data_IF_760860905638
#
_entry.id   IF_760860905638
#
_cell.length_a   1.000
_cell.length_b   1.000
_cell.length_c   1.000
_cell.angle_alpha   90.00
_cell.angle_beta   90.00
_cell.angle_gamma   90.00
#
_symmetry.space_group_name_H-M   'P 1'
#
loop_
_entity.id
_entity.type
_entity.pdbx_description
1 polymer ?
#
# COMPACT_ATOMS: atom_id res chain seq x y z
N UNK A 1 32.30 -28.42 -13.65
CA UNK A 1 31.87 -27.47 -14.71
C UNK A 1 30.09 -27.16 -14.36
N UNK A 2 29.47 -28.11 -13.47
CA UNK A 2 28.06 -28.67 -13.19
C UNK A 2 27.73 -27.76 -11.95
N UNK A 3 28.27 -27.39 -11.31
CA UNK A 3 28.46 -26.76 -10.06
C UNK A 3 27.92 -25.22 -9.90
N UNK A 4 28.04 -24.78 -10.95
CA UNK A 4 27.55 -23.08 -10.83
C UNK A 4 26.41 -22.85 -11.91
N UNK A 5 25.48 -23.59 -12.29
CA UNK A 5 24.24 -23.79 -12.44
C UNK A 5 23.22 -23.63 -11.80
N UNK A 6 23.34 -24.35 -10.86
CA UNK A 6 22.75 -24.61 -9.59
C UNK A 6 22.54 -24.05 -8.59
N UNK A 7 23.32 -22.81 -8.12
CA UNK A 7 23.29 -21.76 -8.00
C UNK A 7 22.39 -20.84 -8.57
N UNK A 8 22.19 -20.23 -9.83
CA UNK A 8 21.62 -19.03 -10.66
C UNK A 8 20.17 -19.48 -10.55
N UNK A 9 20.03 -20.64 -11.11
CA UNK A 9 18.10 -21.14 -11.04
C UNK A 9 17.48 -20.79 -9.56
N UNK A 10 18.41 -21.12 -8.44
CA UNK A 10 17.32 -20.53 -6.93
C UNK A 10 17.52 -19.10 -6.83
N UNK A 11 18.54 -18.20 -7.66
CA UNK A 11 18.28 -17.02 -7.41
C UNK A 11 16.91 -16.20 -8.66
N UNK A 12 16.58 -16.70 -9.37
CA UNK A 12 15.39 -16.06 -10.66
C UNK A 12 13.88 -16.50 -10.17
N UNK A 13 13.88 -17.50 -9.11
CA UNK A 13 12.84 -18.24 -8.92
C UNK A 13 11.43 -17.00 -7.98
N UNK A 14 10.50 -16.45 -8.83
CA UNK A 14 9.87 -15.40 -8.31
C UNK A 14 8.93 -16.24 -7.61
N UNK A 15 8.47 -15.42 -6.39
CA UNK A 15 7.62 -15.87 -5.25
C UNK A 15 6.69 -14.73 -4.59
N UNK A 16 5.17 -15.47 -4.55
CA UNK A 16 4.32 -14.30 -4.71
C UNK A 16 4.93 -14.49 -2.94
N UNK A 17 4.69 -13.50 -2.17
CA UNK A 17 4.47 -13.29 -0.85
C UNK A 17 3.11 -12.55 -0.61
N UNK A 18 2.45 -12.93 0.53
CA UNK A 18 0.87 -12.94 0.78
C UNK A 18 0.75 -12.70 2.37
N UNK A 19 0.13 -11.50 2.61
CA UNK A 19 0.07 -11.21 3.70
C UNK A 19 -1.70 -10.83 4.07
N UNK A 20 -2.12 -11.64 5.10
CA UNK A 20 -3.27 -11.34 5.14
C UNK A 20 -3.63 -10.09 6.82
N UNK A 21 -5.18 -9.87 6.78
CA UNK A 21 -5.65 -8.77 7.69
C UNK A 21 -5.04 -8.91 8.77
N UNK A 22 -4.88 -10.02 9.33
CA UNK A 22 -4.50 -10.45 10.67
C UNK A 22 -2.85 -10.66 10.58
N UNK A 23 -2.20 -10.16 9.95
CA UNK A 23 -0.67 -10.32 9.75
C UNK A 23 -0.41 -11.95 9.59
N UNK A 24 -0.55 -12.47 9.25
CA UNK A 24 -0.47 -13.96 8.43
C UNK A 24 0.55 -13.35 7.42
N UNK A 25 1.74 -14.25 7.35
CA UNK A 25 2.65 -14.02 6.03
C UNK A 25 3.08 -15.51 5.71
N UNK A 26 3.41 -15.80 4.18
CA UNK A 26 3.52 -16.65 3.63
C UNK A 26 4.09 -16.34 2.28
N UNK A 27 4.67 -17.28 1.78
CA UNK A 27 5.90 -17.05 0.50
C UNK A 27 5.41 -18.19 -0.27
N UNK A 28 5.00 -18.48 -1.45
CA UNK A 28 4.67 -19.02 -2.54
C UNK A 28 5.07 -19.16 -3.69
N UNK A 29 5.42 -20.52 -4.40
CA UNK A 29 6.39 -20.21 -5.75
C UNK A 29 5.09 -19.62 -6.50
N UNK A 30 5.44 -18.99 -7.70
CA UNK A 30 4.79 -18.32 -8.75
C UNK A 30 4.36 -19.16 -9.30
N UNK A 31 4.60 -20.46 -9.65
CA UNK A 31 4.25 -22.09 -10.40
C UNK A 31 2.90 -22.25 -9.88
N UNK A 32 2.53 -22.36 -8.81
CA UNK A 32 1.25 -22.70 -7.91
C UNK A 32 0.34 -21.62 -8.25
N UNK A 33 0.44 -20.32 -8.73
CA UNK A 33 -0.73 -19.60 -9.37
C UNK A 33 -0.68 -19.67 -10.93
N UNK A 34 -1.13 -20.91 -11.52
CA UNK A 34 -1.31 -20.99 -12.95
C UNK A 34 -2.87 -19.73 -13.90
N UNK A 35 -2.40 -19.49 -14.92
CA UNK A 35 -3.00 -18.39 -15.42
C UNK A 35 -4.10 -19.01 -15.93
N UNK A 36 -5.23 -18.72 -15.32
CA UNK A 36 -6.43 -19.20 -16.08
C UNK A 36 -6.90 -18.24 -17.19
N UNK A 37 -7.55 -19.14 -18.66
CA UNK A 37 -7.82 -18.52 -19.72
C UNK A 37 -9.51 -17.92 -19.18
N UNK A 38 -9.78 -16.63 -20.19
CA UNK A 38 -11.54 -16.47 -20.28
C UNK A 38 -12.29 -16.95 -19.92
N UNK A 39 -13.06 -16.94 -18.78
CA UNK A 39 -14.31 -17.85 -18.19
C UNK A 39 -13.96 -19.10 -17.47
N UNK A 40 -12.66 -19.31 -16.81
CA UNK A 40 -12.47 -19.96 -15.72
C UNK A 40 -12.95 -19.38 -14.70
N UNK A 41 -13.43 -20.90 -13.86
CA UNK A 41 -13.94 -20.68 -12.26
C UNK A 41 -12.57 -20.09 -11.33
N UNK A 42 -12.77 -18.96 -10.86
CA UNK A 42 -11.59 -18.67 -10.13
C UNK A 42 -11.50 -19.33 -9.20
N UNK A 43 -9.74 -20.13 -8.77
CA UNK A 43 -9.14 -20.72 -7.74
C UNK A 43 -9.27 -19.75 -6.57
N UNK A 44 -9.61 -20.44 -5.29
CA UNK A 44 -9.82 -20.08 -4.10
C UNK A 44 -7.91 -19.42 -3.77
N UNK A 45 -7.34 -17.99 -3.63
CA UNK A 45 -5.49 -18.12 -3.98
C UNK A 45 -5.29 -18.23 -2.14
N UNK A 46 -6.15 -18.49 -1.47
CA UNK A 46 -5.48 -18.65 0.09
C UNK A 46 -6.96 -19.29 1.42
N UNK A 47 -6.25 -20.39 1.97
CA UNK A 47 -7.43 -20.48 3.04
C UNK A 47 -6.80 -19.15 4.15
N UNK A 48 -7.87 -18.64 4.58
CA UNK A 48 -7.50 -17.83 6.01
C UNK A 48 -8.65 -18.15 6.80
N UNK A 49 -8.30 -17.54 8.25
CA UNK A 49 -9.21 -18.21 9.21
C UNK A 49 -10.78 -17.28 8.58
N UNK A 50 -11.78 -17.83 9.49
CA UNK A 50 -12.46 -16.97 9.27
C UNK A 50 -12.61 -15.80 9.94
N UNK A 51 -13.27 -14.75 9.04
CA UNK A 51 -12.88 -13.10 8.68
C UNK A 51 -11.93 -12.78 8.69
N UNK A 52 -10.60 -13.66 8.04
CA UNK A 52 -9.19 -13.52 7.67
C UNK A 52 -9.86 -13.48 6.19
N UNK A 53 -8.97 -11.95 5.52
CA UNK A 53 -8.36 -11.89 4.60
C UNK A 53 -7.15 -11.63 3.44
N UNK A 54 -7.14 -12.05 2.36
CA UNK A 54 -5.51 -11.25 2.08
C UNK A 54 -5.44 -10.00 1.56
N UNK A 55 -5.18 -9.33 2.30
CA UNK A 55 -4.94 -7.51 2.49
C UNK A 55 -3.27 -7.15 1.01
N UNK A 56 -2.55 -7.75 1.04
CA UNK A 56 -1.66 -7.55 0.27
C UNK A 56 -1.10 -8.49 -0.06
N UNK A 57 -0.06 -8.48 -1.39
CA UNK A 57 0.54 -9.41 -2.44
C UNK A 57 1.57 -9.03 -3.06
N UNK A 58 2.49 -9.22 -2.83
CA UNK A 58 3.95 -8.60 -3.03
C UNK A 58 4.68 -10.07 -4.41
N UNK A 59 4.75 -9.17 -5.62
CA UNK A 59 6.17 -10.70 -6.28
C UNK A 59 7.22 -10.28 -5.92
N UNK A 60 8.21 -10.95 -5.62
CA UNK A 60 9.57 -11.06 -5.01
C UNK A 60 10.32 -12.31 -5.64
N UNK A 61 11.44 -11.59 -5.38
CA UNK A 61 12.79 -12.88 -5.67
C UNK A 61 13.42 -13.56 -4.22
N UNK A 62 13.60 -14.17 -4.20
CA UNK A 62 14.42 -14.86 -3.34
C UNK A 62 15.48 -14.00 -2.22
N UNK A 63 16.05 -13.02 -3.07
CA UNK A 63 17.14 -12.12 -2.34
C UNK A 63 16.34 -10.77 -2.33
N UNK A 64 14.80 -10.52 -2.35
CA UNK A 64 14.39 -8.95 -1.85
C UNK A 64 14.59 -9.45 -0.46
N UNK A 65 14.72 -8.19 0.29
CA UNK A 65 14.08 -7.89 1.29
C UNK A 65 12.89 -7.23 1.32
N UNK A 66 11.78 -7.56 2.41
CA UNK A 66 10.80 -7.00 2.98
C UNK A 66 11.05 -6.20 4.27
N UNK A 67 10.56 -5.16 3.88
CA UNK A 67 10.66 -4.09 5.33
C UNK A 67 9.30 -3.78 5.71
N UNK A 68 9.04 -3.95 7.08
CA UNK A 68 7.73 -3.83 7.95
C UNK A 68 7.92 -2.97 8.61
N UNK A 69 6.49 -1.80 8.97
CA UNK A 69 6.85 -0.68 9.27
C UNK A 69 5.55 -0.73 10.55
N UNK A 70 6.12 -0.63 11.45
CA UNK A 70 5.07 -0.50 12.35
C UNK A 70 4.34 0.52 12.62
N UNK A 71 3.15 1.08 13.55
CA UNK A 71 2.01 2.28 13.68
C UNK A 71 3.05 3.00 14.92
N UNK A 72 4.09 2.95 15.46
CA UNK A 72 4.61 3.30 16.09
C UNK A 72 5.62 3.47 15.69
N UNK A 73 5.77 3.43 14.34
CA UNK A 73 7.07 3.80 13.83
C UNK A 73 8.66 3.27 13.75
N UNK A 74 8.27 1.89 14.44
CA UNK A 74 9.87 1.18 14.04
C UNK A 74 9.83 0.34 12.69
N UNK A 75 10.77 -0.07 11.69
CA UNK A 75 11.23 -0.68 10.90
C UNK A 75 11.80 -2.07 11.26
N UNK A 76 11.16 -2.94 10.75
CA UNK A 76 12.22 -4.61 10.80
C UNK A 76 12.26 -5.06 9.20
N UNK A 77 13.10 -5.89 8.99
CA UNK A 77 13.24 -6.90 8.08
C UNK A 77 12.97 -8.09 8.23
N UNK A 78 12.39 -8.92 6.94
CA UNK A 78 13.22 -10.14 6.69
C UNK A 78 13.55 -10.41 5.29
N UNK A 79 14.52 -10.90 5.27
CA UNK A 79 15.06 -11.53 3.34
C UNK A 79 13.60 -12.97 3.17
N UNK A 80 13.18 -12.52 1.77
CA UNK A 80 12.06 -13.10 1.24
C UNK A 80 12.76 -14.68 1.67
N UNK A 81 13.65 -15.05 1.72
CA UNK A 81 13.80 -17.02 1.63
C UNK A 81 13.52 -17.13 3.29
N UNK A 82 13.83 -16.19 4.25
CA UNK A 82 13.03 -16.41 5.93
C UNK A 82 11.84 -16.26 5.65
N UNK A 83 11.48 -15.66 4.59
CA UNK A 83 9.41 -15.71 5.06
C UNK A 83 8.82 -17.70 4.89
N UNK A 84 8.04 -17.99 5.73
CA UNK A 84 7.87 -19.29 5.70
C UNK A 84 7.12 -19.81 4.53
N UNK A 85 7.59 -20.68 4.20
CA UNK A 85 7.28 -21.20 2.55
C UNK A 85 5.83 -21.96 2.67
N UNK A 86 4.69 -21.50 2.07
CA UNK A 86 3.14 -22.41 2.52
C UNK A 86 2.67 -22.27 0.89
N UNK A 87 2.11 -23.55 0.76
CA UNK A 87 1.45 -23.91 -0.49
C UNK A 87 -0.16 -22.63 -0.61
N UNK A 88 -0.59 -22.40 -2.10
CA UNK A 88 -1.76 -21.81 -1.85
C UNK A 88 -2.48 -21.95 -0.98
N UNK A 89 -2.90 -22.84 -0.38
CA UNK A 89 -4.26 -22.92 0.57
C UNK A 89 -3.45 -22.82 2.11
N UNK A 90 -2.44 -22.70 2.25
CA UNK A 90 -1.62 -22.62 3.67
C UNK A 90 -2.06 -21.66 4.16
N UNK A 91 -2.67 -21.20 5.59
CA UNK A 91 -2.80 -19.91 6.69
C UNK A 91 -1.32 -19.28 6.48
N UNK A 92 -0.08 -19.71 6.55
CA UNK A 92 1.03 -18.99 6.73
C UNK A 92 1.24 -19.14 8.16
N UNK A 93 2.16 -18.23 8.63
CA UNK A 93 2.96 -18.01 9.99
C UNK A 93 2.45 -16.48 10.23
N UNK A 94 2.02 -16.18 11.20
CA UNK A 94 1.76 -14.62 12.13
C UNK A 94 3.09 -14.07 12.22
N UNK A 95 3.06 -12.86 11.61
CA UNK A 95 4.25 -11.72 11.60
C UNK A 95 5.29 -11.69 12.90
N UNK A 96 4.69 -11.35 14.19
CA UNK A 96 5.45 -11.06 15.10
C UNK A 96 5.98 -12.67 15.78
N UNK A 97 5.50 -13.54 14.99
CA UNK A 97 6.30 -14.83 15.80
C UNK A 97 7.70 -14.76 14.61
N UNK A 98 7.93 -14.18 13.46
CA UNK A 98 9.02 -13.72 13.13
C UNK A 98 9.70 -12.47 13.23
N UNK A 99 9.33 -11.53 13.74
CA UNK A 99 9.75 -10.32 14.55
C UNK A 99 9.42 -10.16 15.78
N UNK A 100 10.70 -8.98 16.24
CA UNK A 100 10.68 -8.56 17.90
C UNK A 100 10.21 -7.65 17.48
N UNK A 101 8.50 -7.79 17.30
CA UNK A 101 7.50 -6.56 17.67
C UNK A 101 6.89 -6.90 18.84
N UNK A 102 6.69 -5.35 19.27
CA UNK A 102 6.11 -5.04 20.83
C UNK A 102 4.98 -5.77 20.67
N UNK A 103 4.46 -6.56 21.76
CA UNK A 103 2.98 -6.69 21.65
C UNK A 103 1.79 -5.54 21.33
N UNK A 104 2.29 -4.43 22.02
CA UNK A 104 1.10 -3.38 21.81
C UNK A 104 1.32 -2.50 20.19
N UNK A 105 1.60 -3.10 19.36
CA UNK A 105 2.37 -2.50 18.31
C UNK A 105 2.49 -3.63 17.17
N UNK A 106 1.55 -2.94 16.31
CA UNK A 106 1.50 -3.68 14.47
C UNK A 106 1.81 -3.33 13.45
N UNK A 107 1.90 -4.10 12.37
CA UNK A 107 2.36 -3.50 11.25
C UNK A 107 1.15 -2.73 9.99
N UNK A 108 1.96 -1.66 9.72
CA UNK A 108 0.73 -1.00 8.99
C UNK A 108 1.15 -1.13 7.95
N UNK A 109 2.38 -0.74 7.48
CA UNK A 109 2.84 -0.68 6.03
C UNK A 109 4.20 -1.95 6.05
N UNK A 110 4.15 -2.18 4.83
CA UNK A 110 5.47 -2.95 3.63
C UNK A 110 5.65 -2.54 2.67
N UNK A 111 7.10 -2.85 2.64
CA UNK A 111 7.95 -2.16 1.55
C UNK A 111 8.72 -3.45 0.37
N UNK A 112 8.70 -3.54 -0.38
CA UNK A 112 9.58 -4.61 -0.65
C UNK A 112 10.64 -3.72 -1.49
N UNK A 113 12.09 -4.30 -0.96
CA UNK A 113 13.18 -3.91 -1.51
C UNK A 113 14.32 -4.77 -2.49
N UNK A 114 14.28 -4.20 -3.10
CA UNK A 114 15.18 -5.07 -4.65
C UNK A 114 16.80 -5.64 -3.98
N UNK A 115 16.93 -4.95 -2.99
CA UNK A 115 19.13 -4.83 -2.33
C UNK A 115 19.10 -3.81 -1.64
N UNK A 116 19.50 -4.02 -0.12
CA UNK A 116 19.67 -3.11 0.97
C UNK A 116 21.46 -3.02 0.53
N UNK A 117 22.42 -4.00 -0.14
CA UNK A 117 23.45 -3.84 -0.34
C UNK A 117 23.70 -3.17 -2.10
N UNK A 118 23.39 -2.97 -2.55
CA UNK A 118 23.64 -2.02 -3.98
C UNK A 118 23.76 -0.51 -3.03
N UNK A 119 24.88 0.12 -3.42
CA UNK A 119 25.25 0.84 -2.53
C UNK A 119 24.72 2.08 -3.57
N UNK A 120 24.60 2.07 -5.37
CA UNK A 120 23.94 2.63 -6.01
C UNK A 120 22.34 3.17 -5.69
N UNK A 121 21.30 2.25 -5.60
CA UNK A 121 19.95 1.73 -5.35
C UNK A 121 20.09 2.65 -3.88
N UNK A 122 20.43 2.37 -2.70
CA UNK A 122 20.11 2.93 -1.85
C UNK A 122 20.54 4.07 -1.72
N UNK A 123 21.32 5.07 -2.32
CA UNK A 123 21.93 6.33 -2.05
C UNK A 123 20.43 6.71 -3.13
N UNK A 124 20.44 6.39 -4.14
CA UNK A 124 19.31 7.13 -5.00
C UNK A 124 17.61 6.55 -4.85
N UNK A 125 17.49 6.07 -3.67
CA UNK A 125 15.84 6.08 -3.79
C UNK A 125 15.57 6.51 -1.90
N UNK A 126 14.53 6.66 -1.62
CA UNK A 126 14.42 7.21 -0.53
C UNK A 126 13.21 6.62 -0.07
N UNK A 127 12.51 6.40 1.67
CA UNK A 127 11.73 5.80 1.71
C UNK A 127 10.45 7.39 2.50
N UNK A 128 9.14 7.14 1.73
CA UNK A 128 8.32 8.37 2.36
C UNK A 128 7.07 7.63 3.23
N UNK A 129 7.23 8.60 4.18
CA UNK A 129 5.80 7.87 5.21
C UNK A 129 5.05 8.94 5.61
N UNK A 130 3.44 8.34 5.63
CA UNK A 130 2.55 9.42 6.30
C UNK A 130 2.02 8.75 7.05
N UNK A 131 2.06 9.33 7.86
CA UNK A 131 0.69 9.34 9.17
C UNK A 131 -0.73 9.59 9.45
N UNK A 132 -1.04 9.29 10.10
CA UNK A 132 -2.65 9.23 10.14
C UNK A 132 -3.28 10.74 10.55
N UNK A 133 -2.47 11.91 11.26
CA UNK A 133 -2.43 12.72 10.92
C UNK A 133 -1.73 14.00 10.17
N UNK A 134 -1.63 13.45 9.04
CA UNK A 134 -1.36 14.11 8.00
C UNK A 134 0.01 14.56 7.97
N UNK A 135 0.80 13.97 8.98
CA UNK A 135 2.85 14.14 9.03
C UNK A 135 3.39 13.19 7.59
N UNK A 136 3.99 14.28 6.83
CA UNK A 136 4.83 13.54 5.73
C UNK A 136 5.88 13.38 6.65
N UNK A 137 6.84 12.67 5.78
CA UNK A 137 8.39 12.34 6.26
C UNK A 137 9.28 11.78 5.06
N UNK A 138 10.03 12.08 4.26
CA UNK A 138 11.42 11.56 3.32
C UNK A 138 12.08 10.75 4.26
N UNK A 139 13.02 9.82 4.23
CA UNK A 139 14.24 9.59 4.08
C UNK A 139 15.24 8.93 3.45
N UNK A 140 16.73 8.63 3.29
CA UNK A 140 16.81 8.71 2.28
C UNK A 140 17.32 6.36 2.80
N UNK A 141 17.38 5.79 1.81
CA UNK A 141 17.32 4.24 1.90
C UNK A 141 18.26 4.07 2.60
N UNK A 142 19.60 4.43 2.45
CA UNK A 142 20.71 3.93 2.71
C UNK A 142 20.64 4.19 4.25
N UNK A 143 19.57 5.22 5.20
CA UNK A 143 19.74 5.41 6.46
C UNK A 143 18.74 3.89 7.30
N UNK A 144 18.46 3.17 6.33
CA UNK A 144 17.81 1.22 6.24
C UNK A 144 18.25 -0.03 6.03
N UNK A 145 19.91 0.66 5.45
CA UNK A 145 20.58 -0.55 4.96
C UNK A 145 21.14 -1.71 5.88
N UNK A 146 21.04 -1.25 6.82
CA UNK A 146 21.67 -1.92 8.32
C UNK A 146 20.58 -2.42 9.00
N UNK A 147 20.35 -3.70 8.40
CA UNK A 147 18.89 -4.58 9.35
C UNK A 147 19.80 -4.78 11.09
N UNK A 148 18.62 -4.55 11.73
CA UNK A 148 18.75 -5.03 13.39
C UNK A 148 17.33 -5.65 14.02
N UNK A 149 18.20 -7.05 14.68
CA UNK A 149 16.85 -8.12 14.77
C UNK A 149 16.07 -7.26 15.43
N UNK A 150 16.21 -5.92 16.63
CA UNK A 150 15.00 -5.36 17.53
C UNK A 150 14.30 -4.46 16.81
N UNK A 151 14.55 -4.47 15.60
CA UNK A 151 14.01 -3.14 14.86
C UNK A 151 14.80 -1.74 14.71
N UNK A 152 14.80 -0.40 14.15
CA UNK A 152 15.07 0.48 14.23
C UNK A 152 13.79 1.34 14.21
N UNK A 153 14.31 2.63 14.84
CA UNK A 153 13.36 4.19 14.54
C UNK A 153 13.23 4.51 13.56
N UNK A 154 11.92 4.27 12.67
CA UNK A 154 12.11 5.03 11.19
C UNK A 154 11.57 6.23 11.49
N UNK A 155 10.83 6.49 11.81
CA UNK A 155 10.33 8.20 12.74
C UNK A 155 9.63 7.71 13.54
N UNK A 156 9.64 9.30 13.97
CA UNK A 156 9.04 9.65 16.07
C UNK A 156 7.87 10.37 15.54
N UNK A 157 6.59 8.75 15.76
CA UNK A 157 5.47 9.09 16.31
C UNK A 157 5.16 10.40 17.16
N UNK A 158 4.23 11.30 17.08
CA UNK A 158 3.57 12.56 17.69
C UNK A 158 2.54 11.49 18.63
N UNK A 159 2.12 12.17 19.49
CA UNK A 159 0.78 11.48 20.54
C UNK A 159 -0.51 11.85 19.88
N UNK A 160 -1.15 10.10 20.18
CA UNK A 160 -2.46 9.81 19.15
C UNK A 160 -2.15 10.17 17.73
N UNK A 161 -0.81 9.53 16.80
CA UNK A 161 -0.38 9.63 15.55
C UNK A 161 -0.21 8.11 15.13
N UNK A 162 0.04 7.79 14.02
CA UNK A 162 0.53 6.39 13.71
C UNK A 162 0.77 6.46 12.12
N UNK A 163 1.76 5.49 11.89
CA UNK A 163 1.84 5.30 10.51
C UNK A 163 0.91 4.84 9.85
N UNK A 164 0.58 5.28 8.65
CA UNK A 164 -0.29 4.30 8.07
C UNK A 164 0.12 3.97 6.68
N UNK A 165 0.99 4.94 5.69
CA UNK A 165 1.58 4.67 4.76
C UNK A 165 2.81 4.85 4.06
N UNK A 166 3.55 4.46 4.28
CA UNK A 166 4.94 3.99 3.40
C UNK A 166 5.43 3.51 2.36
N UNK A 167 5.96 4.52 1.12
CA UNK A 167 6.47 4.36 -0.18
C UNK A 167 7.91 4.65 -0.13
N UNK A 168 8.35 3.76 -1.65
CA UNK A 168 9.88 4.21 -2.00
C UNK A 168 9.47 4.85 -3.35
N UNK A 169 10.47 5.96 -2.99
CA UNK A 169 10.82 6.80 -4.41
C UNK A 169 11.98 7.28 -4.56
N UNK A 170 12.12 7.70 -6.09
CA UNK A 170 13.49 7.71 -6.74
C UNK A 170 13.79 9.25 -6.53
N UNK A 171 13.38 10.77 -5.50
CA UNK A 171 13.27 11.72 -5.84
C UNK A 171 12.33 12.48 -6.95
N UNK A 172 12.13 11.80 -7.53
CA UNK A 172 11.11 12.69 -8.99
C UNK A 172 9.65 12.21 -8.72
N UNK A 173 8.98 12.23 -7.70
CA UNK A 173 7.37 11.65 -7.68
C UNK A 173 6.84 12.97 -7.17
N UNK A 174 5.54 13.04 -8.13
CA UNK A 174 4.54 13.54 -7.69
C UNK A 174 3.46 12.84 -6.21
N UNK A 175 3.21 13.79 -5.15
CA UNK A 175 2.61 12.94 -4.02
C UNK A 175 1.20 13.55 -4.52
N UNK A 176 0.40 12.47 -3.80
CA UNK A 176 -1.31 12.75 -3.45
C UNK A 176 -1.76 12.11 -2.35
N UNK A 177 -2.27 13.04 -1.20
CA UNK A 177 -2.77 12.31 0.19
C UNK A 177 -4.04 12.85 0.08
N UNK A 178 -4.80 11.80 0.55
CA UNK A 178 -6.64 12.05 0.97
C UNK A 178 -6.78 11.77 2.39
N UNK A 179 -7.40 12.72 2.91
CA UNK A 179 -8.23 12.63 3.93
C UNK A 179 -10.13 12.17 3.70
N UNK A 180 -9.92 11.38 4.83
CA UNK A 180 -11.55 10.98 5.27
C UNK A 180 -12.51 11.54 4.71
N UNK A 181 -12.40 13.16 4.63
CA UNK A 181 -13.43 14.25 4.56
C UNK A 181 -13.66 14.51 3.11
N UNK A 182 -12.61 13.88 2.66
CA UNK A 182 -13.00 13.71 0.62
C UNK A 182 -12.02 14.54 -0.08
N UNK A 183 -10.92 15.32 0.92
CA UNK A 183 -10.13 15.95 -0.06
C UNK A 183 -8.84 15.61 0.02
N UNK A 184 -8.13 15.72 -1.15
CA UNK A 184 -6.85 15.21 -1.39
C UNK A 184 -5.83 16.91 -2.07
N UNK A 185 -4.24 16.72 -1.43
CA UNK A 185 -3.27 17.08 -2.10
C UNK A 185 -2.57 16.63 -2.56
N UNK A 186 -2.32 17.79 -3.83
CA UNK A 186 -1.05 17.45 -4.83
C UNK A 186 0.06 18.23 -4.39
N UNK A 187 1.19 17.89 -4.58
CA UNK A 187 2.61 18.20 -4.30
C UNK A 187 3.97 17.50 -5.35
N UNK A 188 5.23 17.79 -5.57
CA UNK A 188 6.31 17.00 -6.08
C UNK A 188 6.77 16.69 -4.85
N UNK A 189 7.46 15.51 -4.75
CA UNK A 189 8.59 15.40 -3.67
C UNK A 189 9.65 15.82 -2.96
N UNK A 190 10.07 16.78 -3.90
CA UNK A 190 10.97 18.14 -3.91
C UNK A 190 10.23 18.96 -2.43
N UNK A 191 9.65 18.80 -2.39
CA UNK A 191 8.79 19.50 -1.07
C UNK A 191 9.03 19.26 0.06
N UNK A 192 9.47 17.71 -0.05
CA UNK A 192 9.88 17.59 1.51
C UNK A 192 11.26 17.12 1.62
N UNK A 193 11.78 18.00 2.27
CA UNK A 193 13.24 17.85 2.60
C UNK A 193 13.80 16.38 3.25
N UNK A 194 14.85 16.01 3.07
CA UNK A 194 15.44 14.67 3.53
C UNK A 194 15.33 14.70 4.67
N UNK A 195 15.35 13.95 6.03
CA UNK A 195 15.30 14.06 7.05
C UNK A 195 16.05 12.55 7.51
N UNK A 196 16.70 12.76 8.69
CA UNK A 196 17.23 11.32 9.77
C UNK A 196 16.11 10.70 9.84
N UNK A 197 16.29 9.34 10.13
CA UNK A 197 14.95 8.48 10.70
C UNK A 197 14.47 8.77 12.26
N UNK A 198 14.93 9.44 13.00
CA UNK A 198 14.36 9.54 14.12
C UNK A 198 13.76 11.31 14.55
N UNK A 199 13.34 11.86 12.90
CA UNK A 199 12.93 12.94 12.66
C UNK A 199 11.28 12.85 12.44
N UNK A 200 10.32 14.06 12.99
CA UNK A 200 9.15 13.60 12.76
C UNK A 200 8.38 13.79 11.81
N UNK A 201 8.73 14.01 11.10
CA UNK A 201 8.47 14.91 9.38
C UNK A 201 8.23 15.98 9.36
N UNK A 202 6.97 16.43 8.74
CA UNK A 202 6.46 17.98 8.12
C UNK A 202 5.05 17.75 7.97
N UNK A 203 4.52 18.68 7.95
CA UNK A 203 2.81 18.74 7.51
C UNK A 203 2.75 18.47 5.78
N UNK A 204 2.13 17.20 5.54
CA UNK A 204 1.83 17.32 4.33
C UNK A 204 0.71 17.41 4.03
N UNK A 205 -0.87 17.64 4.92
CA UNK A 205 -1.95 18.19 4.36
C UNK A 205 -2.42 18.24 6.11
N UNK A 206 -2.96 19.80 5.78
CA UNK A 206 -4.02 19.88 6.84
C UNK A 206 -5.37 19.39 6.97
N UNK A 207 -5.43 18.76 7.62
CA UNK A 207 -6.81 18.50 8.43
C UNK A 207 -7.78 19.16 8.65
N UNK A 208 -9.15 18.86 8.39
CA UNK A 208 -10.23 19.58 8.90
C UNK A 208 -10.37 19.44 10.57
N UNK A 209 -10.73 20.94 11.13
CA UNK A 209 -10.46 20.72 12.94
C UNK A 209 -11.65 19.93 13.31
N UNK A 210 -12.80 18.61 12.57
CA UNK A 210 -13.67 18.66 13.29
C UNK A 210 -13.20 17.13 14.20
N UNK A 211 -11.72 17.14 14.72
CA UNK A 211 -11.40 16.55 15.00
C UNK A 211 -11.34 14.61 14.88
N UNK A 212 -12.49 14.67 13.51
CA UNK A 212 -12.67 12.93 13.13
C UNK A 212 -12.10 12.99 11.99
N UNK A 213 -11.32 14.08 11.38
CA UNK A 213 -10.94 13.61 10.06
C UNK A 213 -9.39 13.46 9.77
N UNK A 214 -9.15 12.33 9.00
CA UNK A 214 -7.80 11.58 9.27
C UNK A 214 -7.21 11.00 7.84
N UNK A 215 -6.15 10.95 7.54
CA UNK A 215 -5.20 10.83 6.31
C UNK A 215 -6.05 9.27 5.89
N UNK A 216 -6.25 9.13 5.05
CA UNK A 216 -6.71 7.69 4.23
C UNK A 216 -5.93 7.38 3.36
N UNK A 217 -5.22 7.73 3.03
CA UNK A 217 -3.99 7.18 2.31
C UNK A 217 -3.20 7.91 1.54
N UNK A 218 -1.65 7.94 1.14
CA UNK A 218 -0.85 8.60 0.34
C UNK A 218 -0.39 7.63 -0.96
N UNK A 219 -0.42 8.39 -2.31
CA UNK A 219 0.29 7.55 -3.24
C UNK A 219 1.26 8.30 -4.10
N UNK A 220 2.09 7.77 -4.71
CA UNK A 220 3.39 8.26 -5.40
C UNK A 220 3.37 7.76 -6.98
N UNK A 221 2.80 8.75 -7.39
CA UNK A 221 2.93 8.64 -9.19
C UNK A 221 4.28 9.00 -9.45
N UNK A 222 4.28 8.16 -10.29
CA UNK A 222 5.99 7.85 -11.30
C UNK A 222 5.30 8.54 -12.88
N UNK A 223 4.30 8.06 -13.36
CA UNK A 223 4.05 8.41 -14.85
C UNK A 223 2.75 8.90 -14.48
N UNK A 224 2.87 10.71 -14.88
CA UNK A 224 1.61 10.94 -15.36
C UNK A 224 0.88 11.16 -16.12
N UNK A 225 1.26 10.10 -17.50
CA UNK A 225 0.65 9.71 -18.73
C UNK A 225 -0.59 8.46 -18.40
N UNK A 226 0.13 7.57 -17.81
CA UNK A 226 -0.35 6.26 -17.75
C UNK A 226 -1.52 5.95 -16.58
N UNK A 227 -1.09 6.82 -15.33
CA UNK A 227 -1.50 6.71 -14.12
C UNK A 227 -2.59 7.42 -13.88
N UNK A 228 -3.76 7.22 -12.96
CA UNK A 228 -4.65 7.51 -12.96
C UNK A 228 -5.27 7.28 -10.85
N UNK A 229 -6.03 8.31 -10.71
CA UNK A 229 -6.07 8.63 -9.20
C UNK A 229 -8.02 7.33 -8.79
N UNK A 230 -7.43 6.50 -8.03
CA UNK A 230 -9.10 5.60 -8.15
C UNK A 230 -9.46 6.11 -6.38
N UNK A 231 -10.47 6.81 -6.24
CA UNK A 231 -10.56 6.72 -4.40
C UNK A 231 -11.99 5.94 -4.44
N UNK A 232 -11.88 5.31 -2.96
CA UNK A 232 -13.49 4.62 -2.74
C UNK A 232 -13.78 5.17 -1.23
N UNK A 233 -15.87 5.38 -1.37
CA UNK A 233 -15.88 5.72 0.29
C UNK A 233 -16.51 4.64 0.67
N UNK A 234 -16.85 4.71 1.93
CA UNK A 234 -17.17 3.54 3.15
C UNK A 234 -18.52 2.84 2.37
N UNK A 235 -19.45 3.62 1.38
CA UNK A 235 -20.70 3.00 1.29
C UNK A 235 -20.64 2.31 -0.36
N UNK A 236 -18.94 2.04 -1.04
CA UNK A 236 -18.66 1.21 -1.47
C UNK A 236 -18.72 2.29 -3.00
N UNK A 237 -19.00 3.46 -3.12
CA UNK A 237 -18.79 4.01 -4.11
C UNK A 237 -17.55 4.21 -4.39
N UNK A 238 -16.79 4.34 -5.64
CA UNK A 238 -16.05 4.50 -6.47
C UNK A 238 -15.90 5.35 -7.63
N UNK A 239 -14.82 6.54 -7.42
CA UNK A 239 -14.37 7.11 -8.81
C UNK A 239 -12.78 6.91 -9.44
N UNK A 240 -12.76 6.97 -10.54
CA UNK A 240 -11.21 7.73 -11.17
C UNK A 240 -11.18 8.71 -11.78
N UNK A 241 -10.40 9.62 -11.40
CA UNK A 241 -9.95 10.49 -11.51
C UNK A 241 -8.63 10.54 -12.70
N UNK A 242 -8.34 11.55 -13.73
CA UNK A 242 -6.93 12.01 -13.96
C UNK A 242 -6.43 12.86 -12.68
N UNK A 243 -5.10 13.03 -12.94
CA UNK A 243 -4.06 13.14 -11.91
C UNK A 243 -3.99 15.10 -12.24
N UNK A 244 -4.38 15.26 -13.66
CA UNK A 244 -4.53 16.60 -13.80
C UNK A 244 -5.49 17.13 -13.26
N UNK A 245 -6.82 16.85 -13.03
CA UNK A 245 -7.95 17.31 -11.91
C UNK A 245 -7.36 17.84 -10.84
N UNK A 246 -6.17 16.82 -10.38
CA UNK A 246 -5.26 17.40 -8.93
C UNK A 246 -4.52 18.72 -8.95
N UNK A 247 -4.58 20.16 -9.08
CA UNK A 247 -3.83 20.91 -9.31
C UNK A 247 -2.65 21.08 -8.29
N UNK A 248 -1.61 20.88 -9.05
CA UNK A 248 -0.23 20.83 -8.23
C UNK A 248 0.22 22.34 -7.00
N UNK A 249 0.26 21.85 -5.74
CA UNK A 249 0.56 22.99 -4.45
C UNK A 249 1.76 22.74 -4.03
N UNK A 250 1.27 23.28 -2.73
CA UNK A 250 2.44 23.50 -2.01
C UNK A 250 1.88 22.37 -0.89
N UNK A 251 2.70 21.69 -0.58
CA UNK A 251 2.71 20.58 0.92
C UNK A 251 2.02 21.26 2.01
N UNK A 252 0.88 20.63 2.81
CA UNK A 252 0.51 21.43 4.27
C UNK A 252 -0.69 22.29 4.15
N UNK A 253 -1.29 22.38 2.68
CA UNK A 253 -2.49 22.95 2.79
C UNK A 253 -3.47 22.10 2.88
N UNK A 254 -5.07 22.70 3.03
CA UNK A 254 -6.13 21.78 2.88
C UNK A 254 -6.80 20.68 1.53
N UNK A 255 -5.80 21.02 0.67
CA UNK A 255 -5.83 20.27 -0.78
C UNK A 255 -7.07 20.66 -1.14
N UNK A 256 -8.09 19.90 -2.30
CA UNK A 256 -8.95 19.95 -3.59
C UNK A 256 -9.50 19.22 -3.05
N UNK A 257 -11.38 19.25 -3.56
CA UNK A 257 -12.26 18.03 -3.47
C UNK A 257 -11.89 17.01 -3.94
N UNK A 258 -11.23 15.55 -3.82
CA UNK A 258 -11.60 14.79 -4.61
C UNK A 258 -12.65 14.00 -4.57
N UNK A 259 -13.28 13.93 -3.33
CA UNK A 259 -14.88 13.54 -3.32
C UNK A 259 -15.94 13.92 -2.81
N UNK A 260 -17.31 14.13 -2.99
CA UNK A 260 -18.21 14.54 -2.44
C UNK A 260 -18.89 14.02 -1.23
N UNK A 261 -18.27 14.44 -0.23
CA UNK A 261 -19.13 13.18 0.91
C UNK A 261 -20.67 13.60 1.01
N UNK A 262 -21.18 12.49 1.11
CA UNK A 262 -22.67 12.97 1.65
C UNK A 262 -23.04 11.24 2.50
N UNK A 263 -24.18 11.58 3.07
CA UNK A 263 -24.58 10.42 3.57
C UNK A 263 -25.02 8.96 3.17
N UNK A 264 -24.97 9.20 1.51
CA UNK A 264 -25.54 8.12 0.62
C UNK A 264 -24.14 7.73 0.34
N UNK A 265 -22.36 8.17 0.10
CA UNK A 265 -21.11 7.63 -0.03
C UNK A 265 -20.71 7.77 0.82
N UNK A 266 -21.04 8.36 2.10
CA UNK A 266 -20.30 7.82 3.55
C UNK A 266 -18.73 8.51 3.35
N UNK A 267 -18.14 8.66 4.46
CA UNK A 267 -16.70 8.78 4.45
C UNK A 267 -15.81 8.19 3.23
N UNK A 268 -14.61 9.00 3.00
CA UNK A 268 -13.60 8.24 1.94
C UNK A 268 -12.55 7.62 2.90
N UNK A 269 -12.41 5.93 2.41
CA UNK A 269 -11.89 5.16 2.73
C UNK A 269 -10.33 4.93 2.49
N UNK A 270 -10.05 5.05 0.85
CA UNK A 270 -8.70 4.93 0.44
C UNK A 270 -8.66 5.17 -0.91
N UNK A 271 -7.96 5.86 -1.03
CA UNK A 271 -6.57 6.33 -2.07
C UNK A 271 -5.60 5.34 -3.05
N UNK A 272 -5.58 5.23 -4.42
CA UNK A 272 -4.72 4.03 -5.22
C UNK A 272 -4.59 5.10 -6.09
N UNK A 273 -3.50 4.79 -6.77
CA UNK A 273 -2.79 4.74 -8.10
C UNK A 273 -3.34 3.83 -8.79
N UNK A 274 -3.75 3.59 -10.06
CA UNK A 274 -4.04 2.96 -10.85
C UNK A 274 -4.25 2.86 -12.66
N UNK A 275 -3.43 2.36 -13.22
CA UNK A 275 -3.85 1.58 -14.89
C UNK A 275 -4.35 1.25 -15.34
N UNK A 276 -4.51 1.02 -16.23
CA UNK A 276 -5.82 0.45 -17.23
C UNK A 276 -5.31 -1.04 -17.11
N UNK A 277 -3.81 -1.24 -16.66
CA UNK A 277 -3.96 -2.69 -16.92
C UNK A 277 -3.84 -3.19 -15.46
N UNK A 278 -4.17 -2.15 -14.70
CA UNK A 278 -4.40 -3.18 -13.29
C UNK A 278 -6.27 -3.22 -13.15
N UNK A 279 -6.22 -4.66 -11.91
CA UNK A 279 -7.91 -5.36 -11.83
C UNK A 279 -7.24 -4.57 -10.36
N UNK A 280 -8.52 -4.03 -10.11
CA UNK A 280 -9.11 -3.87 -8.75
C UNK A 280 -10.18 -5.41 -8.30
N UNK A 281 -9.59 -5.57 -6.96
CA UNK A 281 -10.11 -6.28 -6.27
C UNK A 281 -10.29 -5.72 -4.73
N UNK A 282 -11.89 -5.67 -4.61
CA UNK A 282 -12.29 -5.02 -3.35
C UNK A 282 -13.03 -5.94 -2.73
N UNK A 283 -12.99 -6.19 -1.18
CA UNK A 283 -12.96 -7.03 -0.53
C UNK A 283 -13.95 -6.24 0.86
N UNK A 284 -15.29 -6.86 1.04
CA UNK A 284 -16.11 -5.89 2.00
C UNK A 284 -15.59 -6.65 3.29
N UNK A 285 -16.19 -6.41 4.59
CA UNK A 285 -16.67 -6.89 5.59
C UNK A 285 -16.68 -8.33 6.18
N UNK A 286 -17.82 -8.40 5.00
CA UNK A 286 -18.11 -10.20 5.09
C UNK A 286 -17.36 -10.94 4.22
N UNK A 287 -16.39 -10.61 4.07
CA UNK A 287 -15.28 -11.11 3.03
C UNK A 287 -15.99 -11.58 1.59
N UNK A 288 -16.92 -10.98 1.35
CA UNK A 288 -17.35 -10.92 -0.46
C UNK A 288 -16.59 -9.84 -0.93
N UNK A 289 -15.92 -10.76 -2.14
CA UNK A 289 -14.56 -10.24 -3.13
C UNK A 289 -15.15 -10.15 -4.73
N UNK A 290 -15.03 -8.80 -5.05
CA UNK A 290 -15.33 -8.37 -6.78
C UNK A 290 -14.42 -8.03 -7.15
N UNK A 291 -14.03 -8.49 -8.28
CA UNK A 291 -12.99 -8.52 -9.35
C UNK A 291 -13.69 -7.65 -10.37
N UNK A 292 -12.68 -6.04 -10.61
CA UNK A 292 -12.98 -4.95 -11.85
C UNK A 292 -11.82 -5.19 -12.93
N UNK A 293 -11.82 -4.95 -13.96
CA UNK A 293 -10.29 -4.34 -14.65
C UNK A 293 -10.87 -2.69 -14.49
N UNK A 294 -9.73 -1.98 -14.38
CA UNK A 294 -9.37 -0.24 -13.53
C UNK A 294 -10.24 0.26 -15.43
N UNK A 295 -9.78 -0.75 -16.67
CA UNK A 295 -10.08 0.23 -18.09
C UNK A 295 -11.68 -0.36 -17.61
N UNK A 296 -12.38 -0.85 -17.68
CA UNK A 296 -13.65 -0.97 -17.08
C UNK A 296 -14.45 0.26 -16.07
N UNK A 297 -13.69 0.83 -15.12
CA UNK A 297 -13.55 1.98 -14.56
C UNK A 297 -14.09 3.71 -15.32
N UNK A 298 -15.01 3.80 -15.46
CA UNK A 298 -15.00 5.30 -16.09
C UNK A 298 -14.46 6.68 -15.86
N UNK A 299 -13.41 7.02 -16.46
CA UNK A 299 -12.51 8.59 -15.65
C UNK A 299 -13.98 9.50 -15.77
N UNK A 300 -13.72 9.90 -14.73
CA UNK A 300 -14.83 10.92 -14.17
C UNK A 300 -13.74 12.24 -13.67
N UNK A 301 -14.48 13.40 -13.64
CA UNK A 301 -13.83 15.02 -12.98
C UNK A 301 -13.86 14.42 -11.57
N UNK A 302 -12.55 15.17 -10.84
CA UNK A 302 -12.41 14.99 -9.35
C UNK A 302 -13.88 15.39 -8.33
N UNK A 303 -14.69 16.06 -9.27
CA UNK A 303 -16.16 17.32 -8.16
C UNK A 303 -17.07 16.89 -9.05
N UNK A 304 -17.27 15.62 -9.76
CA UNK A 304 -18.10 15.43 -10.55
C UNK A 304 -19.26 14.35 -9.78
N UNK A 305 -20.30 14.72 -9.03
CA UNK A 305 -20.84 13.67 -8.40
C UNK A 305 -20.99 11.87 -8.49
N UNK A 306 -20.43 10.99 -7.72
CA UNK A 306 -20.13 9.64 -8.03
C UNK A 306 -21.75 8.52 -8.37
N UNK A 307 -21.42 9.11 -9.64
CA UNK A 307 -23.10 7.85 -10.08
C UNK A 307 -22.67 6.85 -10.11
N UNK A 308 -24.05 5.76 -10.27
CA UNK A 308 -23.32 4.28 -9.65
C UNK A 308 -22.40 3.91 -10.48
N UNK A 309 -21.25 4.14 -10.00
CA UNK A 309 -20.39 2.91 -10.64
C UNK A 309 -20.33 1.18 -9.85
N UNK A 310 -20.39 0.41 -10.62
CA UNK A 310 -21.02 -1.16 -10.02
C UNK A 310 -20.01 -1.27 -9.34
N UNK A 311 -19.38 -1.00 -8.17
CA UNK A 311 -18.67 -1.25 -7.08
C UNK A 311 -19.67 -1.56 -5.93
N UNK A 312 -20.69 -2.05 -6.10
CA UNK A 312 -21.87 -2.78 -5.40
C UNK A 312 -21.41 -4.05 -5.91
N UNK A 313 -21.82 -4.74 -5.24
CA UNK A 313 -21.90 -6.27 -5.07
C UNK A 313 -23.62 -6.30 -5.63
N UNK A 314 -23.79 -6.74 -6.34
CA UNK A 314 -25.13 -7.27 -6.40
C UNK A 314 -25.50 -8.26 -5.49
N UNK A 315 -26.35 -8.05 -4.47
CA UNK A 315 -27.47 -8.56 -3.56
C UNK A 315 -28.36 -9.46 -5.08
N UNK A 316 -27.63 -10.78 -5.46
CA UNK A 316 -28.41 -11.00 -5.77
C UNK A 316 -29.70 -11.71 -4.57
N UNK A 317 -31.19 -11.07 -5.03
CA UNK A 317 -32.44 -11.22 -4.92
C UNK A 317 -32.52 -12.80 -5.11
N UNK A 318 -32.28 -13.60 -4.31
CA UNK A 318 -32.93 -14.67 -3.98
C UNK A 318 -34.37 -15.25 -4.48
N UNK A 319 -35.52 -14.56 -5.33
CA UNK A 319 -36.01 -15.59 -5.49
C UNK A 319 -36.70 -16.83 -4.98
#
# INVERSE_FOLDING_TARGET
ITTRLVGSEMCIRDRIITISHMGYIKRTPLTEFRAQNRGGVGSKGTETRDEDFVEHIYPATMHNTMMFFTQKGKCYWLKVYEIPEGTKNSKGRAIQNLLNIDSDDNVTAYLRVKSLEDSEFINSHYVLFCTKKGVIKKTLLEQYSRPRQNGVNAITIREDDSVIEVRMTNGNNEIIIANRNGRAIRFHEAAVRVMGRTATGVRGITLDNDGQDEVVGMICIKDLETESVMVVSEQGYGKRSEIEDYRKTNRGGKGVKTMNITEKTGKLVTIKSVTDENDLMIINKSGITIRLKVADVRIMGRATPVSYTHLRAHETRSN
#
